data_IF_646689840374
#
_entry.id   IF_646689840374
#
_cell.length_a   1.000
_cell.length_b   1.000
_cell.length_c   1.000
_cell.angle_alpha   90.00
_cell.angle_beta   90.00
_cell.angle_gamma   90.00
#
_symmetry.space_group_name_H-M   'P 1'
#
loop_
_entity.id
_entity.type
_entity.pdbx_description
1 polymer ?
#
# COMPACT_ATOMS: atom_id res chain seq x y z
N UNK A 1 0.52 -18.18 5.30
CA UNK A 1 0.78 -17.42 3.61
C UNK A 1 1.22 -16.18 4.05
N UNK A 2 2.53 -16.32 4.41
CA UNK A 2 3.58 -15.02 4.01
C UNK A 2 3.15 -14.00 3.00
N UNK A 3 3.31 -12.64 3.18
CA UNK A 3 2.22 -11.57 2.11
C UNK A 3 3.98 -11.96 1.40
N UNK A 4 3.51 -11.51 -0.21
CA UNK A 4 4.70 -11.88 -1.38
C UNK A 4 5.55 -10.37 -0.98
N UNK A 5 6.91 -10.37 -0.90
CA UNK A 5 7.65 -9.41 -0.72
C UNK A 5 7.97 -8.34 -1.70
N UNK A 6 7.08 -8.56 -2.95
CA UNK A 6 7.46 -7.34 -3.90
C UNK A 6 5.87 -6.38 -4.32
N UNK A 7 4.89 -6.72 -3.48
CA UNK A 7 3.58 -6.25 -3.94
C UNK A 7 2.63 -5.79 -2.27
N UNK A 8 2.34 -4.63 -2.62
CA UNK A 8 1.49 -3.95 -1.54
C UNK A 8 0.59 -4.56 -1.74
N UNK A 9 -0.26 -5.20 -0.48
CA UNK A 9 -1.49 -5.87 -0.22
C UNK A 9 -2.46 -4.64 -0.06
N UNK A 10 -3.96 -4.66 -0.06
CA UNK A 10 -4.93 -3.89 0.39
C UNK A 10 -6.12 -4.51 0.55
N UNK A 11 -6.30 -5.39 1.79
CA UNK A 11 -7.31 -6.00 2.30
C UNK A 11 -8.89 -5.52 2.41
N UNK A 12 -9.70 -5.20 1.74
CA UNK A 12 -11.15 -5.03 2.16
C UNK A 12 -11.99 -6.21 2.51
N UNK A 13 -12.29 -7.25 2.47
CA UNK A 13 -12.77 -7.93 3.21
C UNK A 13 -11.97 -9.27 3.55
N UNK A 14 -12.62 -10.13 4.76
CA UNK A 14 -11.70 -11.00 5.41
C UNK A 14 -11.94 -12.34 4.48
N UNK A 15 -10.40 -12.66 4.07
CA UNK A 15 -10.65 -14.25 3.68
C UNK A 15 -11.16 -15.22 3.77
N UNK A 16 -11.52 -15.35 4.86
CA UNK A 16 -12.79 -16.47 5.65
C UNK A 16 -13.99 -16.47 5.16
N UNK A 17 -14.74 -15.01 4.94
CA UNK A 17 -16.21 -14.64 4.61
C UNK A 17 -15.93 -15.02 3.42
N UNK A 18 -15.00 -13.68 2.72
CA UNK A 18 -14.83 -13.76 1.24
C UNK A 18 -13.87 -14.73 0.73
N UNK A 19 -14.39 -16.35 -0.24
CA UNK A 19 -13.52 -16.97 -0.55
C UNK A 19 -13.21 -16.17 -1.77
N UNK A 20 -11.47 -16.60 -2.08
CA UNK A 20 -11.15 -15.67 -3.43
C UNK A 20 -11.45 -17.01 -4.46
N UNK A 21 -12.16 -16.15 -5.72
CA UNK A 21 -12.44 -17.01 -6.46
C UNK A 21 -11.48 -17.17 -7.69
N UNK A 22 -11.31 -15.79 -8.10
CA UNK A 22 -10.22 -15.57 -9.08
C UNK A 22 -9.48 -14.03 -8.72
N UNK A 23 -8.98 -13.55 -9.68
CA UNK A 23 -8.17 -12.51 -9.88
C UNK A 23 -8.09 -11.84 -11.20
N UNK A 24 -8.49 -10.51 -10.93
CA UNK A 24 -7.98 -9.85 -12.23
C UNK A 24 -7.30 -9.01 -12.34
N UNK A 25 -5.77 -9.13 -13.37
CA UNK A 25 -5.30 -7.87 -13.24
C UNK A 25 -5.65 -6.67 -14.50
N UNK A 26 -5.93 -5.27 -13.40
CA UNK A 26 -6.23 -4.29 -13.94
C UNK A 26 -5.08 -3.03 -14.36
N UNK A 27 -5.34 -2.25 -15.58
CA UNK A 27 -4.35 -1.10 -15.49
C UNK A 27 -5.04 -0.40 -15.50
N UNK A 28 -4.33 1.02 -14.43
CA UNK A 28 -4.70 2.34 -14.30
C UNK A 28 -3.69 3.22 -15.14
N UNK A 29 -3.96 3.51 -16.35
CA UNK A 29 -2.79 4.57 -17.17
C UNK A 29 -1.64 3.50 -17.43
N UNK A 30 -0.28 3.78 -17.12
CA UNK A 30 1.07 3.47 -17.23
C UNK A 30 0.89 1.69 -15.88
N UNK A 31 0.43 1.96 -14.87
CA UNK A 31 0.63 1.27 -14.07
C UNK A 31 -0.58 0.05 -13.79
N UNK A 32 -0.03 -1.31 -13.61
CA UNK A 32 -0.78 -2.20 -13.29
C UNK A 32 -0.97 -2.67 -12.28
N UNK A 33 -1.98 -3.41 -11.59
CA UNK A 33 -2.61 -3.48 -10.34
C UNK A 33 -3.86 -5.28 -10.81
N UNK A 34 -3.53 -5.74 -9.35
CA UNK A 34 -4.28 -7.28 -9.47
C UNK A 34 -5.05 -6.98 -8.36
N UNK A 35 -6.42 -6.84 -8.75
CA UNK A 35 -8.04 -7.47 -7.93
C UNK A 35 -8.11 -9.01 -7.52
N UNK A 36 -7.99 -8.87 -6.01
CA UNK A 36 -8.53 -10.47 -5.93
C UNK A 36 -10.07 -10.09 -5.55
N UNK A 37 -10.72 -11.18 -6.78
CA UNK A 37 -12.12 -10.87 -6.40
C UNK A 37 -12.73 -12.80 -5.61
N UNK A 38 -13.63 -11.65 -4.84
CA UNK A 38 -14.43 -13.55 -4.31
C UNK A 38 -15.78 -13.64 -4.04
N UNK A 39 -15.94 -14.38 -3.68
CA UNK A 39 -17.60 -14.64 -3.22
C UNK A 39 -18.12 -14.92 -2.12
N UNK A 40 -19.03 -14.54 -0.90
CA UNK A 40 -19.26 -14.63 0.22
C UNK A 40 -20.23 -16.19 0.01
N UNK A 41 -19.89 -16.68 0.86
CA UNK A 41 -20.73 -18.17 1.22
C UNK A 41 -22.33 -17.70 1.06
N UNK A 42 -23.80 -18.47 -0.14
CA UNK A 42 -24.73 -18.03 -0.01
C UNK A 42 -25.00 -16.76 -0.71
N UNK A 43 -23.85 -15.78 -1.63
CA UNK A 43 -24.19 -14.65 -2.25
C UNK A 43 -23.78 -14.91 -3.40
N UNK A 44 -24.81 -14.68 -4.88
CA UNK A 44 -24.24 -14.50 -6.33
C UNK A 44 -23.41 -14.27 -6.69
N UNK A 45 -23.09 -12.83 -6.13
CA UNK A 45 -22.26 -11.85 -6.41
C UNK A 45 -20.77 -11.82 -5.87
N UNK A 46 -19.96 -11.06 -7.18
CA UNK A 46 -18.30 -11.29 -6.86
C UNK A 46 -18.16 -10.11 -6.35
N UNK A 47 -16.93 -9.95 -5.22
CA UNK A 47 -16.49 -8.55 -4.77
C UNK A 47 -15.63 -8.46 -4.33
N UNK A 48 -14.81 -7.22 -4.47
CA UNK A 48 -13.29 -7.43 -4.38
C UNK A 48 -12.73 -7.40 -3.30
N UNK A 49 -12.27 -8.53 -2.50
CA UNK A 49 -11.59 -9.29 -1.49
C UNK A 49 -10.58 -8.39 -0.88
N UNK A 50 -9.75 -8.16 -2.11
CA UNK A 50 -8.39 -7.38 -1.84
C UNK A 50 -7.88 -6.64 -3.48
N UNK A 51 -6.99 -6.02 -2.75
CA UNK A 51 -6.32 -5.33 -4.26
C UNK A 51 -4.99 -5.33 -3.92
N UNK A 52 -3.89 -5.95 -5.04
CA UNK A 52 -2.55 -6.22 -4.97
C UNK A 52 -1.57 -5.08 -5.95
N UNK A 53 -0.85 -4.30 -5.38
CA UNK A 53 0.30 -3.43 -5.78
C UNK A 53 1.49 -3.93 -6.35
N UNK A 54 1.47 -3.85 -7.19
CA UNK A 54 3.47 -4.09 -7.58
C UNK A 54 4.01 -3.14 -6.98
N UNK A 55 4.92 -2.77 -6.27
CA UNK A 55 5.62 -1.99 -5.15
C UNK A 55 6.80 -1.48 -6.41
N UNK A 56 6.89 -1.79 -7.66
CA UNK A 56 7.79 -1.05 -8.38
C UNK A 56 7.11 -0.07 -9.64
N UNK A 57 5.66 -0.19 -9.71
CA UNK A 57 4.94 0.54 -10.40
C UNK A 57 4.12 1.54 -9.20
N UNK A 58 3.90 0.89 -7.95
CA UNK A 58 3.23 1.71 -7.08
C UNK A 58 3.65 2.00 -5.69
N UNK A 59 4.28 2.99 -5.41
CA UNK A 59 4.77 3.89 -4.02
C UNK A 59 3.61 3.23 -3.04
N UNK A 60 4.44 2.66 -1.72
CA UNK A 60 3.24 2.43 -0.21
C UNK A 60 2.52 3.26 -0.34
N UNK A 61 3.02 4.67 -0.26
CA UNK A 61 2.29 5.78 -0.41
C UNK A 61 0.54 6.47 -0.54
N UNK A 62 1.04 5.71 -2.30
CA UNK A 62 -0.47 5.78 -3.49
C UNK A 62 -1.30 4.54 -3.04
N UNK A 63 -0.70 3.35 -2.63
CA UNK A 63 -1.42 2.36 -2.45
C UNK A 63 -2.03 2.15 -1.33
N UNK A 64 -1.88 2.85 -0.15
CA UNK A 64 -2.25 3.25 1.14
C UNK A 64 -3.17 4.14 0.68
N UNK A 65 -3.23 5.32 0.25
CA UNK A 65 -4.26 6.35 0.18
C UNK A 65 -5.32 5.49 -0.34
N UNK A 66 -5.07 4.67 -1.33
CA UNK A 66 -6.13 4.07 -2.31
C UNK A 66 -7.03 2.84 -1.63
N UNK A 67 -5.78 2.22 -0.53
CA UNK A 67 -6.72 1.44 0.02
C UNK A 67 -7.36 2.12 1.45
N UNK A 68 -7.00 3.06 1.40
CA UNK A 68 -8.33 3.85 2.85
C UNK A 68 -9.32 4.52 1.79
N UNK A 69 -9.21 4.88 0.94
CA UNK A 69 -10.51 5.11 0.12
C UNK A 69 -11.58 4.20 -0.31
N UNK A 70 -10.90 2.94 -0.01
CA UNK A 70 -11.53 1.49 -0.29
C UNK A 70 -12.22 1.28 1.11
N UNK A 71 -11.63 1.76 2.15
CA UNK A 71 -12.09 1.26 3.38
C UNK A 71 -11.82 0.39 3.68
N UNK A 72 -9.91 -0.78 3.35
CA UNK A 72 -9.13 -1.54 3.54
C UNK A 72 -8.57 -1.70 4.57
N UNK A 73 -8.02 -2.28 5.03
CA UNK A 73 -6.38 -2.68 5.89
C UNK A 73 -5.32 -2.80 4.91
N UNK A 74 -4.27 -1.89 4.49
CA UNK A 74 -3.30 -1.79 4.08
C UNK A 74 -1.97 -2.04 4.59
N UNK A 75 -1.44 -3.34 3.64
CA UNK A 75 -0.14 -4.36 3.99
C UNK A 75 1.07 -3.64 3.03
N UNK A 76 1.85 -3.32 3.58
CA UNK A 76 2.72 -2.87 2.80
C UNK A 76 3.67 -4.01 2.43
N UNK A 77 4.35 -3.80 1.21
CA UNK A 77 5.33 -5.32 0.36
C UNK A 77 6.33 -4.65 1.64
N UNK A 78 7.00 -6.14 1.73
CA UNK A 78 7.87 -6.64 2.31
C UNK A 78 9.37 -5.37 2.06
N UNK A 79 10.23 -4.01 3.13
CA UNK A 79 10.81 -3.55 2.42
C UNK A 79 11.87 -4.19 2.82
N UNK A 80 12.88 -4.66 1.64
CA UNK A 80 14.26 -4.68 1.96
C UNK A 80 14.62 -3.41 2.14
N UNK A 81 15.14 -2.86 3.39
CA UNK A 81 15.78 -2.01 3.92
C UNK A 81 16.07 -0.52 3.33
N UNK A 82 15.42 0.16 2.38
CA UNK A 82 15.79 1.36 2.14
C UNK A 82 15.26 2.73 3.09
N UNK A 83 16.20 3.01 3.21
CA UNK A 83 16.31 4.61 4.88
C UNK A 83 14.93 5.15 5.18
N UNK A 84 14.66 5.64 5.99
CA UNK A 84 13.98 6.71 6.33
C UNK A 84 14.63 7.44 5.86
N UNK A 85 13.96 8.86 5.41
CA UNK A 85 14.17 9.90 4.86
C UNK A 85 13.50 10.48 5.99
N UNK A 86 13.80 10.55 7.13
CA UNK A 86 13.62 10.95 8.58
C UNK A 86 14.94 11.09 9.56
N UNK A 87 15.91 11.12 8.86
CA UNK A 87 17.49 11.34 9.52
C UNK A 87 17.77 12.48 8.79
N UNK A 88 17.44 13.18 7.77
CA UNK A 88 18.15 14.25 6.98
C UNK A 88 17.65 15.62 7.85
N UNK A 89 16.73 15.73 9.47
CA UNK A 89 16.02 17.06 9.41
C UNK A 89 16.05 16.73 11.10
N UNK A 90 17.32 16.85 11.62
CA UNK A 90 16.96 17.02 13.14
C UNK A 90 18.13 16.66 14.01
N UNK A 91 19.07 17.59 15.10
CA UNK A 91 18.03 18.47 15.91
C UNK A 91 19.84 19.60 15.62
N UNK A 92 20.13 20.19 14.10
CA UNK A 92 20.64 21.26 13.98
C UNK A 92 20.35 22.15 13.17
N UNK A 93 19.54 23.16 13.53
CA UNK A 93 18.94 24.13 12.68
C UNK A 93 19.40 25.30 14.10
N UNK A 94 20.55 25.70 13.98
CA UNK A 94 20.86 27.31 14.61
C UNK A 94 20.29 28.25 14.08
N UNK A 95 19.10 28.53 13.60
CA UNK A 95 18.72 29.75 13.34
C UNK A 95 19.90 31.12 13.70
N UNK A 96 20.55 31.48 12.81
CA UNK A 96 20.72 32.93 12.46
C UNK A 96 20.23 33.55 13.46
N UNK A 97 20.55 34.85 14.05
CA UNK A 97 21.80 35.44 14.25
C UNK A 97 22.76 35.71 15.09
N UNK A 98 23.87 35.81 15.62
CA UNK A 98 24.59 37.41 15.93
C UNK A 98 25.88 37.00 15.21
N UNK A 99 26.69 37.93 14.19
CA UNK A 99 27.56 37.98 14.05
C UNK A 99 28.28 39.30 14.72
N UNK A 100 28.36 39.11 16.28
CA UNK A 100 29.06 40.52 16.43
C UNK A 100 30.55 40.49 16.64
N UNK A 101 30.92 41.15 15.04
CA UNK A 101 32.22 41.51 14.97
C UNK A 101 32.82 42.67 15.60
N UNK A 102 33.80 42.94 16.40
CA UNK A 102 34.30 43.62 17.14
C UNK A 102 34.95 45.25 16.44
#
# INVERSE_FOLDING_TARGET
MSPYPNEHACRLQDPDTVKVRGSITRKHGAKSFRILIGRREGKTTSEAQAYRYPKDEWPADEARAHCKEAGGSFEAAARTQEMTAEEALGPDNPMLPELEEE
#
